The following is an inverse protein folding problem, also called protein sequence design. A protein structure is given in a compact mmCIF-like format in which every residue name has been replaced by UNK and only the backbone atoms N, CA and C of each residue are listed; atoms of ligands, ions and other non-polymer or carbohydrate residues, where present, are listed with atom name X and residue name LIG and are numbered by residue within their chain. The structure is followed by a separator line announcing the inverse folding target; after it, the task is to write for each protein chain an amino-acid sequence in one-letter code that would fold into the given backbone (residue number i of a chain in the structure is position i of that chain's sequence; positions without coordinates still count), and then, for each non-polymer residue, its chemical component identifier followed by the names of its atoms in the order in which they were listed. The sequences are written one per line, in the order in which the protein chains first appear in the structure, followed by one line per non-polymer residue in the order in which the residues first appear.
data_IF_990207032495
#
_entry.id   IF_990207032495
#
_cell.length_a   1.000
_cell.length_b   1.000
_cell.length_c   1.000
_cell.angle_alpha   90.00
_cell.angle_beta   90.00
_cell.angle_gamma   90.00
#
_symmetry.space_group_name_H-M   'P 1'
#
loop_
_entity.id
_entity.type
_entity.pdbx_description
1 polymer ?
#
# COMPACT_ATOMS: atom_id res chain seq x y z
N UNK A 1 -48.71 20.37 50.70
CA UNK A 1 -47.26 19.42 50.28
C UNK A 1 -46.48 19.68 49.50
N UNK A 2 -45.31 20.40 49.55
CA UNK A 2 -44.16 20.61 49.15
C UNK A 2 -43.11 19.74 49.97
N UNK A 3 -42.17 18.99 49.12
CA UNK A 3 -41.06 18.47 49.88
C UNK A 3 -39.79 19.63 49.32
N UNK A 4 -39.08 20.39 49.99
CA UNK A 4 -38.51 20.73 49.90
C UNK A 4 -36.86 20.04 50.27
N UNK A 5 -36.04 19.31 49.66
CA UNK A 5 -35.07 18.85 49.78
C UNK A 5 -34.05 19.40 49.93
N UNK A 6 -33.20 19.51 51.02
CA UNK A 6 -32.12 20.13 51.35
C UNK A 6 -31.04 19.23 51.03
N UNK A 7 -30.01 19.77 50.35
CA UNK A 7 -29.03 18.82 49.76
C UNK A 7 -27.74 19.85 50.70
N UNK A 8 -27.23 18.74 51.36
CA UNK A 8 -25.93 19.49 52.20
C UNK A 8 -24.67 19.37 51.14
N UNK A 9 -23.53 20.64 52.00
CA UNK A 9 -22.20 20.37 50.78
C UNK A 9 -21.66 19.36 50.84
N UNK A 10 -20.83 18.59 50.44
CA UNK A 10 -19.71 17.58 50.31
C UNK A 10 -18.34 18.76 50.84
N UNK A 11 -18.04 17.90 52.28
CA UNK A 11 -16.57 18.23 52.49
C UNK A 11 -15.88 17.97 52.14
N UNK A 12 -15.12 19.00 51.49
CA UNK A 12 -13.37 18.95 51.08
C UNK A 12 -12.59 18.15 52.44
N UNK A 13 -12.27 17.04 52.46
CA UNK A 13 -11.35 16.48 53.05
C UNK A 13 -9.94 15.75 52.08
N UNK A 14 -9.13 17.42 52.08
CA UNK A 14 -7.54 16.58 51.55
C UNK A 14 -6.78 15.69 52.65
N UNK A 15 -6.54 14.60 52.47
CA UNK A 15 -5.29 14.56 52.95
C UNK A 15 -3.81 14.79 52.42
N UNK A 16 -3.10 14.51 52.94
CA UNK A 16 -1.69 15.48 52.57
C UNK A 16 -0.92 14.39 52.26
N UNK A 17 0.60 15.33 51.58
CA UNK A 17 1.58 14.54 51.18
C UNK A 17 2.48 13.61 51.86
N UNK A 18 2.34 12.24 51.60
CA UNK A 18 3.12 11.09 52.01
C UNK A 18 3.04 9.80 51.50
N UNK A 19 3.33 8.92 50.72
CA UNK A 19 3.17 7.70 50.34
C UNK A 19 2.68 7.19 48.95
N UNK A 20 2.78 7.33 48.21
CA UNK A 20 2.54 6.92 46.59
C UNK A 20 1.56 5.20 46.95
N UNK A 21 0.62 4.92 46.61
CA UNK A 21 0.17 3.82 46.80
C UNK A 21 1.38 2.19 45.56
N UNK A 22 1.21 1.26 46.23
CA UNK A 22 2.11 0.33 45.23
C UNK A 22 1.50 0.11 44.54
N UNK A 23 2.47 0.15 43.04
CA UNK A 23 1.74 0.06 41.84
C UNK A 23 1.05 -1.45 41.73
N UNK A 24 -0.10 -1.27 41.16
CA UNK A 24 -0.76 -2.29 40.59
C UNK A 24 0.15 -3.65 40.26
N UNK A 25 0.17 -5.26 40.39
CA UNK A 25 0.62 -6.33 39.71
C UNK A 25 0.37 -6.19 38.48
N UNK A 26 1.52 -6.07 37.66
CA UNK A 26 1.33 -6.50 36.13
C UNK A 26 1.12 -8.04 35.64
N UNK A 27 -0.13 -8.09 34.74
CA UNK A 27 -0.80 -9.47 34.32
C UNK A 27 0.23 -9.77 33.39
N UNK A 28 0.41 -11.28 33.41
CA UNK A 28 1.69 -12.20 33.18
C UNK A 28 1.24 -12.13 31.70
N UNK A 29 2.43 -11.43 30.67
CA UNK A 29 1.99 -11.57 28.96
C UNK A 29 1.81 -13.01 29.25
N UNK A 30 0.90 -13.56 28.26
CA UNK A 30 1.12 -14.61 27.07
C UNK A 30 2.29 -14.67 26.59
N UNK A 31 2.95 -15.72 26.89
CA UNK A 31 4.12 -16.17 26.49
C UNK A 31 4.18 -16.97 25.38
N UNK A 32 4.12 -15.98 24.36
CA UNK A 32 3.82 -16.90 22.87
C UNK A 32 5.49 -16.41 22.04
N UNK A 33 6.44 -16.92 21.71
CA UNK A 33 7.41 -17.29 20.87
C UNK A 33 8.62 -18.05 21.45
N UNK A 34 9.03 -18.99 21.52
CA UNK A 34 10.28 -19.37 22.07
C UNK A 34 11.66 -18.67 20.89
N UNK A 35 12.31 -18.35 21.32
CA UNK A 35 13.31 -17.21 20.63
C UNK A 35 13.81 -18.31 19.41
N UNK A 36 14.14 -17.94 18.64
CA UNK A 36 15.05 -18.29 17.40
C UNK A 36 16.42 -18.85 18.28
N UNK A 37 15.99 -20.49 18.14
CA UNK A 37 17.42 -21.30 18.17
C UNK A 37 18.22 -21.01 17.28
N UNK A 38 19.67 -20.85 17.46
CA UNK A 38 21.00 -20.68 16.32
C UNK A 38 21.06 -21.95 15.75
N UNK A 39 20.87 -22.23 14.63
CA UNK A 39 20.36 -23.09 13.69
C UNK A 39 21.74 -22.95 13.20
N UNK A 40 22.79 -24.39 13.83
CA UNK A 40 23.90 -25.36 13.80
C UNK A 40 23.64 -25.22 11.79
N UNK A 41 24.62 -24.85 11.29
CA UNK A 41 24.81 -25.34 9.61
C UNK A 41 25.07 -26.65 9.66
N UNK A 42 24.37 -27.59 8.81
CA UNK A 42 24.75 -29.07 8.45
C UNK A 42 23.92 -28.79 7.01
N UNK A 43 24.61 -28.94 6.00
CA UNK A 43 24.17 -29.09 4.31
C UNK A 43 23.27 -30.08 4.58
N UNK A 44 22.55 -29.92 3.61
CA UNK A 44 21.47 -31.40 2.76
C UNK A 44 21.27 -30.55 1.68
N UNK A 45 21.35 -31.17 0.07
CA UNK A 45 21.42 -30.61 -1.11
C UNK A 45 19.91 -30.77 -0.89
N UNK A 46 19.04 -30.34 -1.55
CA UNK A 46 17.57 -30.39 -2.08
C UNK A 46 17.84 -30.00 -3.43
N UNK A 47 17.79 -30.45 -4.46
CA UNK A 47 17.46 -30.16 -5.66
C UNK A 47 16.36 -29.81 -6.09
N UNK A 48 15.77 -28.72 -6.27
CA UNK A 48 13.86 -28.42 -6.65
C UNK A 48 14.78 -27.58 -7.57
N UNK A 49 14.27 -29.02 -9.32
CA UNK A 49 13.91 -28.36 -10.70
C UNK A 49 12.55 -27.14 -10.46
N UNK A 50 13.28 -26.24 -11.07
CA UNK A 50 12.30 -25.12 -11.57
C UNK A 50 12.20 -24.79 -12.75
N UNK A 51 11.81 -25.41 -13.27
CA UNK A 51 11.12 -25.68 -15.08
C UNK A 51 10.37 -24.45 -15.47
N UNK A 52 11.35 -23.63 -15.49
CA UNK A 52 10.32 -22.12 -16.00
C UNK A 52 10.96 -21.62 -16.99
N UNK A 53 11.72 -22.00 -18.45
CA UNK A 53 12.27 -21.65 -19.22
C UNK A 53 11.12 -20.52 -20.06
N UNK A 54 11.46 -19.28 -19.87
CA UNK A 54 11.17 -18.26 -20.87
C UNK A 54 12.55 -17.26 -20.99
N UNK A 55 13.21 -17.77 -21.98
CA UNK A 55 14.43 -17.32 -22.82
C UNK A 55 13.70 -16.30 -23.33
N UNK A 56 14.03 -15.17 -22.91
CA UNK A 56 13.77 -13.71 -23.94
C UNK A 56 15.11 -13.28 -24.24
N UNK A 57 15.35 -14.18 -25.66
CA UNK A 57 16.61 -14.20 -26.47
C UNK A 57 15.71 -12.39 -26.86
N UNK A 58 16.68 -11.41 -26.56
CA UNK A 58 16.72 -10.17 -26.75
C UNK A 58 18.12 -10.41 -27.51
N UNK A 59 18.35 -11.04 -29.00
CA UNK A 59 19.21 -10.92 -30.40
C UNK A 59 18.34 -10.41 -31.51
N UNK A 60 18.54 -9.26 -31.00
CA UNK A 60 18.13 -8.15 -32.48
C UNK A 60 18.80 -6.74 -32.46
N UNK A 61 20.59 -6.87 -32.87
CA UNK A 61 20.90 -5.14 -32.50
C UNK A 61 22.18 -6.09 -32.66
N UNK A 62 22.93 -6.94 -33.23
CA UNK A 62 24.03 -7.08 -33.96
C UNK A 62 24.48 -5.94 -35.55
N UNK A 63 25.42 -5.10 -35.21
CA UNK A 63 26.34 -4.90 -36.32
C UNK A 63 25.43 -4.10 -37.75
N UNK A 64 25.13 -2.24 -37.89
CA UNK A 64 25.26 -2.03 -39.17
C UNK A 64 26.03 -0.35 -39.06
N UNK A 65 27.21 -0.72 -39.30
CA UNK A 65 27.65 0.50 -40.38
C UNK A 65 28.70 1.60 -39.31
N UNK A 66 29.87 0.83 -38.95
CA UNK A 66 31.09 2.10 -38.59
C UNK A 66 31.52 1.97 -40.02
N UNK A 67 31.37 2.97 -40.98
CA UNK A 67 32.35 3.10 -42.06
C UNK A 67 31.37 4.07 -43.21
N UNK A 68 32.11 5.67 -43.43
CA UNK A 68 31.24 6.12 -44.40
C UNK A 68 31.19 7.51 -43.83
N UNK A 69 32.88 8.61 -43.55
CA UNK A 69 32.96 9.74 -43.53
C UNK A 69 32.63 10.60 -45.46
N UNK A 70 31.83 11.43 -44.99
CA UNK A 70 31.19 12.42 -46.22
C UNK A 70 31.59 11.82 -47.65
N UNK A 71 30.14 12.29 -48.30
CA UNK A 71 29.85 12.90 -49.27
C UNK A 71 27.77 12.42 -49.56
N UNK A 72 27.42 13.21 -49.66
CA UNK A 72 25.88 13.56 -50.33
C UNK A 72 24.91 13.21 -48.93
N UNK A 73 23.73 14.03 -48.87
CA UNK A 73 22.70 14.30 -47.74
C UNK A 73 21.84 13.27 -47.98
N UNK A 74 22.40 11.86 -47.95
CA UNK A 74 20.35 10.85 -47.80
C UNK A 74 19.80 11.57 -46.23
N UNK A 75 18.72 11.63 -46.72
CA UNK A 75 18.08 11.50 -45.52
C UNK A 75 17.55 10.15 -44.77
N UNK A 76 18.30 9.90 -43.27
CA UNK A 76 18.58 8.52 -42.87
C UNK A 76 16.54 7.93 -43.00
N UNK A 77 16.14 7.36 -43.53
CA UNK A 77 14.61 6.80 -43.13
C UNK A 77 14.71 6.67 -42.01
N UNK A 78 13.41 7.27 -41.63
CA UNK A 78 12.73 6.99 -40.18
C UNK A 78 12.44 5.85 -39.88
N UNK A 79 13.12 5.32 -38.70
CA UNK A 79 12.49 3.80 -38.72
C UNK A 79 11.10 3.58 -38.45
N UNK A 80 10.62 2.33 -38.61
CA UNK A 80 9.29 1.97 -39.03
C UNK A 80 8.49 1.79 -37.46
N UNK A 81 7.52 2.46 -37.53
CA UNK A 81 6.67 2.16 -36.45
C UNK A 81 6.68 1.15 -35.77
N UNK A 82 7.25 1.12 -34.24
CA UNK A 82 7.37 0.15 -33.16
C UNK A 82 5.72 -0.82 -33.15
N UNK A 83 5.63 -1.97 -33.39
CA UNK A 83 4.87 -2.85 -33.62
C UNK A 83 4.15 -2.61 -32.15
N UNK A 84 3.16 -2.70 -32.19
CA UNK A 84 1.72 -2.31 -31.15
C UNK A 84 2.41 -3.76 -30.02
N UNK A 85 2.28 -3.34 -28.78
CA UNK A 85 2.07 -4.91 -27.67
C UNK A 85 0.91 -5.93 -28.22
N UNK A 86 0.92 -6.77 -27.92
CA UNK A 86 0.10 -7.92 -28.27
C UNK A 86 -0.99 -7.49 -27.07
N UNK A 87 -2.23 -7.73 -27.10
CA UNK A 87 -3.77 -7.32 -25.88
C UNK A 87 -3.59 -8.42 -24.96
N UNK A 88 -3.11 -8.28 -23.55
CA UNK A 88 -3.62 -9.27 -22.66
C UNK A 88 -4.76 -10.63 -23.22
N UNK A 89 -3.96 -11.47 -22.34
CA UNK A 89 -5.46 -12.81 -22.56
C UNK A 89 -6.10 -12.46 -21.22
N UNK A 90 -7.60 -13.16 -21.44
CA UNK A 90 -8.35 -13.64 -20.19
C UNK A 90 -7.69 -13.71 -19.07
N UNK A 91 -6.87 -14.67 -18.97
CA UNK A 91 -5.88 -15.57 -18.22
C UNK A 91 -5.10 -14.60 -17.31
N UNK A 92 -4.20 -13.66 -18.32
CA UNK A 92 -3.56 -12.45 -17.59
C UNK A 92 -4.38 -11.59 -17.39
N UNK A 93 -5.14 -11.11 -17.59
CA UNK A 93 -6.67 -9.87 -16.72
C UNK A 93 -6.51 -10.59 -15.42
N UNK A 94 -7.33 -12.33 -15.05
CA UNK A 94 -7.26 -12.71 -14.14
C UNK A 94 -6.52 -12.91 -13.40
N UNK A 95 -5.48 -13.48 -13.40
CA UNK A 95 -4.07 -13.45 -12.61
C UNK A 95 -3.59 -11.94 -11.90
N UNK A 96 -3.33 -10.74 -13.18
CA UNK A 96 -3.58 -9.68 -12.47
C UNK A 96 -4.69 -8.86 -11.38
N UNK A 97 -5.70 -9.53 -11.87
CA UNK A 97 -6.70 -8.66 -11.12
C UNK A 97 -6.82 -9.59 -9.60
N UNK A 98 -6.07 -10.55 -9.34
CA UNK A 98 -6.02 -11.10 -8.30
C UNK A 98 -4.70 -10.85 -7.36
N UNK A 99 -3.81 -11.13 -8.24
CA UNK A 99 -2.56 -10.43 -7.22
C UNK A 99 -3.68 -8.77 -6.97
N UNK A 100 -3.45 -8.01 -7.66
CA UNK A 100 -3.75 -6.49 -7.75
C UNK A 100 -4.63 -6.31 -6.28
N UNK A 101 -6.33 -7.36 -5.99
CA UNK A 101 -6.94 -7.38 -4.82
C UNK A 101 -6.31 -8.60 -3.75
N UNK A 102 -5.24 -8.83 -3.75
CA UNK A 102 -4.64 -9.54 -2.81
C UNK A 102 -3.46 -8.56 -1.98
N UNK A 103 -3.03 -7.83 -2.72
CA UNK A 103 -2.56 -6.74 -2.13
C UNK A 103 -2.82 -5.65 -1.74
N UNK A 104 -3.89 -5.00 -2.34
CA UNK A 104 -4.85 -4.44 -1.65
C UNK A 104 -4.94 -4.66 -0.11
N UNK A 105 -6.26 -5.90 -0.67
CA UNK A 105 -5.92 -6.21 0.52
C UNK A 105 -4.89 -6.63 1.86
N UNK A 106 -4.01 -6.88 1.54
CA UNK A 106 -3.24 -6.90 2.59
C UNK A 106 -2.56 -5.66 2.88
N UNK A 107 -2.22 -4.80 2.18
CA UNK A 107 -2.04 -2.95 2.78
C UNK A 107 -3.38 -2.62 3.76
N UNK A 108 -4.25 -3.21 3.28
CA UNK A 108 -5.21 -2.23 4.73
C UNK A 108 -4.93 -3.08 5.39
N UNK A 109 -5.08 -4.54 5.52
CA UNK A 109 -4.84 -5.39 6.70
C UNK A 109 -3.18 -4.81 7.87
N UNK A 110 -2.75 -4.77 7.16
CA UNK A 110 -0.96 -3.88 7.54
C UNK A 110 -1.23 -2.52 8.08
N UNK A 111 -2.58 -1.84 7.84
CA UNK A 111 -2.46 -0.52 7.70
C UNK A 111 -2.87 -0.61 9.78
N UNK A 112 -2.36 0.79 10.79
CA UNK A 112 -3.09 0.54 11.89
C UNK A 112 -4.01 1.37 11.74
N UNK A 113 -4.71 1.18 12.85
CA UNK A 113 -6.30 1.41 12.85
C UNK A 113 -6.09 2.01 14.63
N UNK A 114 -6.47 3.10 15.18
CA UNK A 114 -6.96 4.18 14.33
C UNK A 114 -5.84 4.71 13.60
N UNK A 115 -5.85 5.52 12.13
CA UNK A 115 -4.85 6.34 12.26
C UNK A 115 -4.90 7.64 12.92
N UNK A 116 -3.45 8.33 13.01
CA UNK A 116 -3.44 9.66 13.89
C UNK A 116 -2.55 10.41 13.04
N UNK A 117 -1.49 9.87 11.81
CA UNK A 117 -0.56 10.42 11.41
C UNK A 117 -0.23 9.96 9.75
N UNK A 118 0.30 11.03 8.92
CA UNK A 118 0.69 10.65 7.83
C UNK A 118 1.24 9.34 7.48
N UNK A 119 2.27 9.04 8.72
CA UNK A 119 3.21 7.96 8.79
C UNK A 119 2.28 6.70 9.09
N UNK A 120 1.04 6.55 9.34
CA UNK A 120 0.14 4.84 9.37
C UNK A 120 -0.47 4.98 8.30
N UNK A 121 -0.30 5.82 7.01
CA UNK A 121 -0.75 5.29 5.93
C UNK A 121 0.26 5.39 4.69
N UNK A 122 0.91 5.61 4.72
CA UNK A 122 2.25 6.18 3.89
C UNK A 122 2.98 4.39 3.52
N UNK A 123 3.12 3.73 4.05
CA UNK A 123 3.66 2.67 3.69
C UNK A 123 2.36 1.71 3.14
N UNK A 124 1.21 1.50 3.28
CA UNK A 124 0.25 0.92 2.97
C UNK A 124 -0.11 1.91 1.05
N UNK A 125 -0.03 3.08 1.32
CA UNK A 125 -0.15 3.90 0.12
C UNK A 125 1.13 3.34 -1.48
N UNK A 126 2.20 3.28 -0.80
CA UNK A 126 3.15 3.16 -1.35
C UNK A 126 3.02 1.72 -1.64
N UNK A 127 2.73 0.58 -0.50
CA UNK A 127 2.47 -0.81 -1.24
C UNK A 127 1.51 -1.02 -2.12
N UNK A 128 0.73 -0.33 -1.98
CA UNK A 128 -0.58 0.17 -3.52
C UNK A 128 -0.43 0.27 -4.46
N UNK A 129 0.73 1.25 -4.52
CA UNK A 129 1.33 2.15 -5.50
C UNK A 129 1.94 1.02 -6.63
N UNK A 130 2.65 0.37 -5.90
CA UNK A 130 3.38 -0.56 -6.26
C UNK A 130 2.77 -1.86 -7.26
N UNK A 131 1.57 -2.41 -6.16
CA UNK A 131 0.93 -3.55 -6.48
C UNK A 131 -0.09 -2.76 -8.10
N UNK A 132 -0.62 -1.74 -7.81
CA UNK A 132 -0.70 -0.85 -9.43
C UNK A 132 0.01 -1.25 -10.19
N UNK A 133 1.10 -0.97 -10.18
CA UNK A 133 2.37 -0.56 -11.22
C UNK A 133 2.69 -2.16 -11.64
N UNK A 134 2.58 -2.61 -10.40
CA UNK A 134 2.84 -4.56 -11.09
C UNK A 134 1.62 -5.35 -11.77
N UNK A 135 0.66 -4.63 -11.96
CA UNK A 135 -0.55 -4.92 -12.52
C UNK A 135 -0.88 -4.00 -13.49
N UNK A 136 -0.25 -4.21 -14.81
CA UNK A 136 -1.06 -3.13 -15.78
C UNK A 136 -2.01 -3.86 -16.76
N UNK A 137 -2.44 -5.17 -16.42
CA UNK A 137 -3.47 -6.04 -17.02
C UNK A 137 -4.32 -6.04 -16.11
N UNK A 138 -4.56 -6.13 -15.23
CA UNK A 138 -5.35 -6.06 -14.39
C UNK A 138 -7.00 -5.22 -14.65
N UNK A 139 -8.30 -6.15 -14.04
CA UNK A 139 -9.37 -5.56 -14.79
C UNK A 139 -9.47 -4.02 -14.34
N UNK A 140 -10.00 -3.20 -15.56
CA UNK A 140 -10.05 -1.78 -15.71
C UNK A 140 -10.60 -1.13 -14.71
N UNK A 141 -12.03 -1.82 -14.07
CA UNK A 141 -13.10 -1.19 -12.94
C UNK A 141 -12.57 -1.11 -11.52
N UNK A 142 -11.65 -2.64 -11.35
CA UNK A 142 -10.62 -2.73 -10.08
C UNK A 142 -9.77 -1.53 -9.78
N UNK A 143 -8.86 -1.63 -10.82
CA UNK A 143 -7.51 -0.58 -11.09
C UNK A 143 -7.96 0.43 -11.32
N UNK A 144 -8.83 0.97 -11.78
CA UNK A 144 -9.85 2.79 -11.19
C UNK A 144 -10.37 2.66 -10.05
N UNK A 145 -10.88 2.10 -9.79
CA UNK A 145 -11.36 2.27 -8.06
C UNK A 145 -10.18 2.11 -7.22
N UNK A 146 -9.44 1.16 -7.09
CA UNK A 146 -7.50 1.26 -6.21
C UNK A 146 -6.92 2.47 -6.62
N UNK A 147 -7.06 2.76 -7.84
CA UNK A 147 -6.28 4.30 -8.16
C UNK A 147 -6.83 5.70 -7.15
N UNK A 148 -8.36 5.45 -7.50
CA UNK A 148 -9.13 6.21 -6.53
C UNK A 148 -8.75 6.48 -4.59
N UNK A 149 -9.09 5.14 -4.25
CA UNK A 149 -8.77 4.66 -2.48
C UNK A 149 -7.05 5.23 -2.62
N UNK A 150 -6.09 4.88 -3.70
CA UNK A 150 -4.81 5.24 -3.71
C UNK A 150 -5.21 7.18 -3.37
N UNK A 151 -5.53 7.45 -3.97
CA UNK A 151 -5.72 8.97 -4.41
C UNK A 151 -5.94 9.45 -2.68
N UNK A 152 -6.68 9.07 -2.46
CA UNK A 152 -7.55 9.62 -1.17
C UNK A 152 -6.86 9.03 0.08
N UNK A 153 -5.82 7.87 0.22
CA UNK A 153 -4.75 7.39 0.99
C UNK A 153 -3.68 8.20 1.02
N UNK A 154 -3.10 9.01 -0.37
CA UNK A 154 -2.04 9.96 -0.35
C UNK A 154 -2.45 10.85 0.16
N UNK A 155 -3.70 11.71 0.13
CA UNK A 155 -4.84 13.25 0.18
C UNK A 155 -4.41 12.80 1.84
N UNK A 156 -4.53 11.83 2.16
CA UNK A 156 -5.02 11.50 3.69
C UNK A 156 -3.35 12.09 4.39
N UNK A 157 -2.77 11.17 3.70
CA UNK A 157 -1.01 11.48 4.43
C UNK A 157 -0.63 12.96 4.21
N UNK A 158 -1.33 13.39 2.76
CA UNK A 158 -0.61 15.26 2.58
C UNK A 158 -1.81 16.19 4.10
N UNK A 159 -2.78 15.79 4.33
CA UNK A 159 -3.21 16.19 5.16
C UNK A 159 -2.63 16.35 6.41
N UNK A 160 -2.08 15.37 6.47
CA UNK A 160 -1.90 15.14 7.85
C UNK A 160 -0.30 15.40 8.48
N UNK A 161 0.44 15.98 7.24
CA UNK A 161 2.14 16.05 7.50
C UNK A 161 2.15 17.66 7.96
N UNK A 162 0.87 18.56 8.14
CA UNK A 162 1.14 19.93 9.12
C UNK A 162 1.93 20.83 7.97
N UNK A 163 2.11 20.65 6.56
CA UNK A 163 2.49 21.16 6.15
C UNK A 163 1.90 22.44 5.44
N UNK A 164 2.47 23.86 5.21
CA UNK A 164 1.85 24.69 4.88
C UNK A 164 1.44 24.45 3.12
N UNK A 165 0.48 25.70 2.34
CA UNK A 165 0.48 25.82 1.32
C UNK A 165 1.60 27.22 1.06
N UNK A 166 2.68 26.67 0.30
CA UNK A 166 3.57 27.45 -0.56
C UNK A 166 4.15 27.15 -2.09
N UNK A 167 4.36 27.84 -2.70
CA UNK A 167 4.53 27.37 -4.09
C UNK A 167 3.61 26.39 -4.49
N UNK A 168 4.64 25.00 -5.39
CA UNK A 168 3.60 23.99 -5.97
C UNK A 168 3.30 23.55 -4.73
N UNK A 169 3.73 23.75 -3.28
CA UNK A 169 3.34 22.59 -2.43
C UNK A 169 1.74 23.18 -1.78
N UNK A 170 1.04 22.02 -2.14
CA UNK A 170 -0.61 22.39 -1.80
C UNK A 170 -1.41 21.53 -1.27
N UNK A 171 -0.97 20.84 -0.16
CA UNK A 171 -1.81 20.07 0.48
C UNK A 171 -3.48 19.88 0.15
N UNK A 172 -4.33 18.76 0.59
CA UNK A 172 -5.70 18.91 -0.01
C UNK A 172 -6.39 19.43 1.44
N UNK A 173 -7.23 20.77 1.40
CA UNK A 173 -8.00 20.72 2.42
C UNK A 173 -9.12 20.40 2.82
N UNK A 174 -9.52 19.32 1.98
CA UNK A 174 -11.04 18.66 2.32
C UNK A 174 -11.10 17.29 1.76
N UNK A 175 -9.95 16.61 2.38
CA UNK A 175 -10.05 15.17 2.93
C UNK A 175 -10.87 14.57 3.57
N UNK A 176 -11.98 13.80 3.42
CA UNK A 176 -12.70 13.52 4.67
C UNK A 176 -12.10 11.52 4.51
N UNK A 177 -12.27 11.56 5.83
CA UNK A 177 -12.50 9.73 6.26
C UNK A 177 -13.70 9.25 5.19
N UNK A 178 -14.66 9.41 5.94
CA UNK A 178 -15.98 9.06 5.05
C UNK A 178 -16.02 8.80 3.63
N UNK A 179 -15.34 9.98 2.76
CA UNK A 179 -14.99 9.82 1.02
C UNK A 179 -13.58 8.81 1.03
N UNK A 180 -13.07 8.94 1.90
CA UNK A 180 -11.95 7.86 1.77
C UNK A 180 -12.57 6.27 1.99
N UNK A 181 -13.03 5.93 3.21
CA UNK A 181 -13.87 4.44 3.45
C UNK A 181 -14.94 4.40 2.16
N UNK A 182 -15.79 5.07 1.96
CA UNK A 182 -16.52 4.89 0.50
C UNK A 182 -15.66 4.52 -0.51
N UNK A 183 -14.83 4.49 -0.81
CA UNK A 183 -13.71 4.56 -1.62
C UNK A 183 -13.06 3.43 -1.78
N UNK A 184 -12.60 3.02 -0.71
CA UNK A 184 -12.39 1.43 -0.49
C UNK A 184 -13.58 0.42 -0.16
N UNK A 185 -14.23 1.00 0.37
CA UNK A 185 -15.79 -0.09 0.13
C UNK A 185 -15.49 -0.59 -1.44
N UNK A 186 -15.44 0.56 -1.97
CA UNK A 186 -16.14 -0.16 -3.50
C UNK A 186 -14.89 -1.01 -4.06
N UNK A 187 -13.80 -0.14 -3.72
CA UNK A 187 -12.64 -1.64 -3.86
C UNK A 187 -13.04 -3.10 -3.54
N UNK A 188 -13.28 -2.83 -2.05
CA UNK A 188 -13.69 -4.29 -1.35
C UNK A 188 -14.54 -5.39 -2.25
N UNK A 189 -16.13 -4.37 -2.65
CA UNK A 189 -17.30 -5.07 -3.33
C UNK A 189 -16.77 -5.52 -4.64
N UNK A 190 -16.45 -4.83 -5.83
CA UNK A 190 -15.25 -5.40 -6.60
C UNK A 190 -14.63 -6.48 -6.66
N UNK A 191 -13.58 -6.55 -5.57
CA UNK A 191 -12.78 -7.60 -5.57
C UNK A 191 -13.47 -9.18 -5.10
N UNK A 192 -14.46 -9.06 -4.58
CA UNK A 192 -14.86 -9.60 -3.73
C UNK A 192 -16.21 -10.42 -4.81
N UNK A 193 -16.75 -9.85 -5.91
CA UNK A 193 -17.53 -10.04 -6.85
C UNK A 193 -16.68 -10.81 -7.73
N UNK A 194 -15.68 -10.37 -7.82
CA UNK A 194 -14.81 -10.67 -8.83
C UNK A 194 -14.58 -12.51 -9.19
N UNK A 195 -15.32 -12.82 -10.37
CA UNK A 195 -15.63 -14.02 -10.28
C UNK A 195 -16.50 -14.98 -9.90
N UNK A 196 -17.25 -13.90 -8.99
CA UNK A 196 -18.27 -14.72 -8.58
C UNK A 196 -19.77 -15.04 -9.40
#
# INVERSE_FOLDING_TARGET
MTDQYTYPPPVATYPGRGAMPPAPPTPPMPQFYPAPAPRKRKGANIAAVIGGAVVAMLTAGLIGGLIGNHMAGTAAAAPPPAATPPRPTAEQVKASTIDLCTRFAAGYRAMPSPQTSGFDVLPTANFIADALRDNPAADGSIRDAVTRSLALLREHAASASGEATRGAIRPPTGWTAAAANTADQKVWDLCRAYGS
#
